data_IF_226189468168
#
_entry.id   IF_226189468168
#
_cell.length_a   1.000
_cell.length_b   1.000
_cell.length_c   1.000
_cell.angle_alpha   90.00
_cell.angle_beta   90.00
_cell.angle_gamma   90.00
#
_symmetry.space_group_name_H-M   'P 1'
#
loop_
_entity.id
_entity.type
_entity.pdbx_description
1 polymer ?
#
# COMPACT_ATOMS: atom_id res chain seq x y z
N UNK A 1 15.86 19.11 -0.93
CA UNK A 1 14.74 18.94 -1.49
C UNK A 1 14.28 17.55 -1.96
N UNK A 2 13.33 17.14 -1.30
CA UNK A 2 13.30 15.63 -1.89
C UNK A 2 12.97 15.77 -3.15
N UNK A 3 13.91 14.77 -4.66
CA UNK A 3 13.53 14.80 -5.96
C UNK A 3 12.18 13.94 -6.16
N UNK A 4 11.29 14.37 -7.00
CA UNK A 4 10.07 14.08 -7.32
C UNK A 4 9.98 12.20 -7.55
N UNK A 5 11.53 11.59 -7.99
CA UNK A 5 11.79 10.17 -7.85
C UNK A 5 11.75 9.82 -6.26
N UNK A 6 12.70 10.55 -5.57
CA UNK A 6 12.45 10.05 -4.17
C UNK A 6 10.97 10.08 -3.59
N UNK A 7 10.28 10.90 -3.67
CA UNK A 7 8.75 11.25 -3.61
C UNK A 7 7.67 9.55 -4.01
N UNK A 8 8.31 9.33 -4.76
CA UNK A 8 7.28 8.13 -6.28
C UNK A 8 8.00 6.88 -5.12
N UNK A 9 9.23 6.90 -4.76
CA UNK A 9 10.04 5.43 -4.59
C UNK A 9 9.33 5.31 -2.75
N UNK A 10 9.08 6.41 -2.29
CA UNK A 10 8.71 6.35 -0.71
C UNK A 10 7.65 6.02 -0.87
N UNK A 11 6.39 6.64 -2.06
CA UNK A 11 4.88 6.06 -2.02
C UNK A 11 4.65 4.73 -2.32
N UNK A 12 5.73 4.37 -3.06
CA UNK A 12 5.56 2.98 -3.62
C UNK A 12 6.04 2.32 -2.38
N UNK A 13 6.98 1.98 -2.01
CA UNK A 13 7.49 1.38 -0.61
C UNK A 13 5.88 1.09 0.52
N UNK A 14 5.07 2.67 0.61
CA UNK A 14 4.35 2.48 1.63
C UNK A 14 3.41 1.76 1.38
N UNK A 15 3.05 1.82 -0.10
CA UNK A 15 1.78 0.42 -0.31
C UNK A 15 2.47 -0.69 -0.33
N UNK A 16 3.85 -0.77 -0.92
CA UNK A 16 4.25 -2.14 -0.27
C UNK A 16 4.31 -2.97 1.04
N UNK A 17 4.22 -1.92 1.89
CA UNK A 17 4.17 -2.40 3.37
C UNK A 17 2.70 -2.33 3.69
N UNK A 18 1.78 -1.67 3.08
CA UNK A 18 0.30 -2.06 3.73
C UNK A 18 0.14 -3.26 2.82
N UNK A 19 0.72 -3.93 1.20
CA UNK A 19 0.25 -5.09 1.45
C UNK A 19 0.94 -6.32 2.03
N UNK A 20 2.19 -6.18 2.39
CA UNK A 20 2.93 -6.98 3.43
C UNK A 20 1.89 -7.31 4.83
N UNK A 21 1.28 -5.76 5.35
CA UNK A 21 0.97 -5.70 6.49
C UNK A 21 -0.94 -6.85 5.92
N UNK A 22 -1.65 -6.80 4.62
CA UNK A 22 -2.45 -7.33 4.41
C UNK A 22 -2.56 -9.04 4.60
N UNK A 23 -1.33 -9.24 4.16
CA UNK A 23 -0.68 -10.92 3.93
C UNK A 23 -0.55 -11.25 4.88
N UNK A 24 0.10 -10.38 6.13
CA UNK A 24 0.34 -11.10 7.48
C UNK A 24 -1.52 -11.62 8.70
N UNK A 25 -2.08 -10.03 8.03
CA UNK A 25 -3.16 -10.57 8.38
C UNK A 25 -4.43 -11.58 7.96
N UNK A 26 -4.10 -11.84 6.61
CA UNK A 26 -4.44 -12.74 6.06
C UNK A 26 -4.09 -13.88 6.82
N UNK A 27 -2.68 -14.25 7.37
CA UNK A 27 -2.16 -15.54 7.32
C UNK A 27 -2.74 -15.86 9.21
N UNK A 28 -3.02 -14.84 9.27
CA UNK A 28 -3.60 -14.59 11.22
C UNK A 28 -5.65 -14.36 11.13
N UNK A 29 -6.08 -15.31 9.91
CA UNK A 29 -7.57 -14.84 9.58
C UNK A 29 -8.11 -13.68 9.95
N UNK A 30 -7.11 -12.18 9.99
CA UNK A 30 -7.56 -11.32 10.38
C UNK A 30 -8.20 -10.49 9.15
N UNK A 31 -9.57 -10.89 8.47
CA UNK A 31 -10.37 -10.89 7.06
C UNK A 31 -10.56 -8.83 6.79
N UNK A 32 -11.04 -8.77 7.96
CA UNK A 32 -11.34 -7.29 8.26
C UNK A 32 -9.83 -5.79 8.07
N UNK A 33 -9.24 -6.45 8.66
CA UNK A 33 -7.53 -5.84 8.57
C UNK A 33 -7.19 -5.53 7.53
N UNK A 34 -7.01 -7.03 7.03
CA UNK A 34 -6.24 -7.11 5.55
C UNK A 34 -7.04 -6.34 4.58
N UNK A 35 -8.19 -6.69 4.43
CA UNK A 35 -9.42 -5.44 3.50
C UNK A 35 -9.02 -4.30 3.82
N UNK A 36 -9.06 -3.30 4.71
CA UNK A 36 -8.37 -2.25 5.37
C UNK A 36 -7.11 -1.96 4.82
N UNK A 37 -5.65 -2.62 5.04
CA UNK A 37 -4.80 -2.57 4.28
C UNK A 37 -4.37 -2.41 2.92
N UNK A 38 -5.26 -3.12 2.18
CA UNK A 38 -5.81 -3.77 0.58
C UNK A 38 -6.19 -2.25 -0.01
N UNK A 39 -7.07 -1.52 1.01
CA UNK A 39 -7.35 -0.32 0.46
C UNK A 39 -6.53 0.61 0.77
N UNK A 40 -5.85 1.12 1.55
CA UNK A 40 -5.00 1.69 2.09
C UNK A 40 -3.82 1.49 0.74
N UNK A 41 -3.97 0.64 0.35
CA UNK A 41 -2.53 -0.31 -0.68
C UNK A 41 -3.55 0.74 -2.29
N UNK A 42 -4.12 0.28 -2.28
CA UNK A 42 -5.47 0.92 -3.61
C UNK A 42 -4.78 2.14 -3.49
N UNK A 43 -4.87 2.97 -2.59
CA UNK A 43 -5.34 4.39 -2.44
C UNK A 43 -4.09 5.36 -2.45
N UNK A 44 -3.31 4.56 -2.09
CA UNK A 44 -1.74 5.11 -2.27
C UNK A 44 -1.46 5.36 -4.06
N UNK A 45 -1.90 3.60 -4.60
CA UNK A 45 -1.62 3.33 -5.81
C UNK A 45 -2.38 4.16 -6.92
N UNK A 46 -3.65 4.70 -6.45
CA UNK A 46 -4.14 5.87 -7.44
C UNK A 46 -3.84 7.07 -7.65
N UNK A 47 -3.39 7.52 -6.37
CA UNK A 47 -2.44 9.03 -6.25
C UNK A 47 -0.69 8.88 -7.20
N UNK A 48 -0.98 7.78 -7.63
CA UNK A 48 0.49 7.52 -8.48
C UNK A 48 -0.10 7.68 -9.56
N UNK A 49 -1.14 7.73 -10.00
CA UNK A 49 -1.67 7.12 -11.21
C UNK A 49 -2.02 5.90 -11.99
N UNK A 50 -2.17 5.04 -10.83
CA UNK A 50 -2.34 3.50 -10.98
C UNK A 50 -3.33 3.19 -10.68
N UNK A 51 -4.09 2.74 -11.61
CA UNK A 51 -6.01 2.43 -11.80
C UNK A 51 -5.99 0.90 -12.40
N UNK A 52 -7.07 0.17 -11.37
CA UNK A 52 -7.22 -1.09 -11.71
C UNK A 52 -8.27 -1.45 -11.75
#
# INVERSE_FOLDING_TARGET
MISTLDALKMQLRQAIIQLEQAEKSLDKEQMEYAKVYVSNAKGILMKLGITF
#
